data_IF_559095124407
#
_entry.id   IF_559095124407
#
_cell.length_a   1.000
_cell.length_b   1.000
_cell.length_c   1.000
_cell.angle_alpha   90.00
_cell.angle_beta   90.00
_cell.angle_gamma   90.00
#
_symmetry.space_group_name_H-M   'P 1'
#
loop_
_entity.id
_entity.type
_entity.pdbx_description
1 polymer ?
#
# COMPACT_ATOMS: atom_id res chain seq x y z
N UNK A 1 -8.25 19.77 10.36
CA UNK A 1 -7.22 20.59 11.27
C UNK A 1 -7.30 19.21 12.05
N UNK A 2 -6.20 18.50 12.73
CA UNK A 2 -6.38 17.89 14.14
C UNK A 2 -5.09 18.45 14.89
N UNK A 3 -5.68 18.97 16.21
CA UNK A 3 -4.64 19.53 17.14
C UNK A 3 -3.65 18.49 17.89
N UNK A 4 -2.54 18.47 17.55
CA UNK A 4 -1.92 17.75 18.17
C UNK A 4 -0.75 18.46 19.43
N UNK A 5 -1.19 18.11 20.69
CA UNK A 5 -1.18 18.42 22.23
C UNK A 5 0.48 18.23 22.76
N UNK A 6 0.70 19.10 22.86
CA UNK A 6 2.36 18.65 23.40
C UNK A 6 2.90 20.14 24.11
N UNK A 7 4.12 19.58 24.79
CA UNK A 7 4.79 20.38 26.03
C UNK A 7 6.25 20.56 25.16
N UNK A 8 7.03 22.30 24.82
CA UNK A 8 6.28 23.33 25.34
C UNK A 8 4.67 23.96 24.80
N UNK A 9 4.77 23.17 23.19
CA UNK A 9 3.71 23.54 22.11
C UNK A 9 2.81 23.35 21.81
N UNK A 10 1.57 23.28 21.47
CA UNK A 10 1.07 22.92 20.50
C UNK A 10 0.52 22.86 18.97
N UNK A 11 0.41 22.07 18.48
CA UNK A 11 0.79 22.16 16.44
C UNK A 11 -0.64 21.62 16.44
N UNK A 12 -0.57 22.09 14.65
CA UNK A 12 -1.78 21.89 14.67
C UNK A 12 -1.91 21.09 13.14
N UNK A 13 -2.27 19.97 12.02
CA UNK A 13 -1.95 19.30 11.35
C UNK A 13 -2.94 19.00 10.11
N UNK A 14 -2.78 18.99 9.08
CA UNK A 14 -3.82 19.17 8.64
C UNK A 14 -3.89 17.23 8.04
N UNK A 15 -5.39 17.35 8.43
CA UNK A 15 -5.99 15.41 7.90
C UNK A 15 -6.94 15.31 7.07
N UNK A 16 -6.28 14.44 6.56
CA UNK A 16 -7.18 13.76 5.41
C UNK A 16 -7.73 12.86 6.29
N UNK A 17 -9.12 12.35 6.27
CA UNK A 17 -9.76 10.47 6.30
C UNK A 17 -10.21 10.19 5.42
N UNK A 18 -9.53 8.68 5.11
CA UNK A 18 -10.14 7.93 4.07
C UNK A 18 -10.95 6.67 4.74
N UNK A 19 -11.70 6.18 3.60
CA UNK A 19 -11.94 4.39 3.53
C UNK A 19 -11.81 3.66 2.38
N UNK A 20 -10.94 2.53 2.52
CA UNK A 20 -10.77 1.59 1.45
C UNK A 20 -12.03 0.29 1.33
N UNK A 21 -12.57 -0.23 0.67
CA UNK A 21 -13.09 -1.36 0.61
C UNK A 21 -12.72 -2.10 -0.84
N UNK A 22 -12.23 -3.37 -0.35
CA UNK A 22 -11.72 -4.19 -1.42
C UNK A 22 -12.73 -5.52 -1.44
N UNK A 23 -13.22 -5.51 -2.93
CA UNK A 23 -14.57 -6.75 -2.75
C UNK A 23 -14.06 -7.80 -3.71
N UNK A 24 -14.05 -9.45 -3.90
CA UNK A 24 -14.35 -9.98 -4.82
C UNK A 24 -14.89 -9.89 -5.95
N UNK A 25 -14.07 -9.35 -7.18
CA UNK A 25 -14.23 -9.41 -8.51
C UNK A 25 -15.81 -10.41 -8.98
N UNK A 26 -15.61 -11.31 -8.60
CA UNK A 26 -16.65 -12.17 -8.73
C UNK A 26 -18.22 -12.71 -8.44
N UNK A 27 -17.85 -12.58 -6.87
CA UNK A 27 -18.70 -12.71 -5.76
C UNK A 27 -19.11 -11.46 -4.68
N UNK A 28 -18.14 -10.53 -5.34
CA UNK A 28 -18.51 -8.90 -4.75
C UNK A 28 -18.79 -8.84 -3.40
N UNK A 29 -18.49 -10.16 -2.26
CA UNK A 29 -18.22 -10.15 -1.11
C UNK A 29 -17.08 -9.33 -0.77
N UNK A 30 -17.08 -8.91 0.23
CA UNK A 30 -15.70 -8.20 1.04
C UNK A 30 -14.62 -8.74 1.66
N UNK A 31 -13.84 -8.44 0.63
CA UNK A 31 -12.37 -9.35 0.79
C UNK A 31 -11.63 -8.25 2.31
N UNK A 32 -11.20 -6.90 1.87
CA UNK A 32 -10.91 -5.98 3.00
C UNK A 32 -11.59 -4.21 3.24
N UNK A 33 -11.60 -4.50 4.52
CA UNK A 33 -12.06 -2.81 4.46
C UNK A 33 -10.75 -2.44 5.51
N UNK A 34 -10.52 -1.03 5.47
CA UNK A 34 -9.83 -0.20 5.92
C UNK A 34 -10.16 1.29 6.10
N UNK A 35 -10.26 1.81 7.20
CA UNK A 35 -10.37 3.25 7.28
C UNK A 35 -9.21 4.09 8.68
N UNK A 36 -8.89 5.18 7.93
CA UNK A 36 -7.40 5.52 8.27
C UNK A 36 -7.73 7.17 8.31
N UNK A 37 -6.34 7.85 8.32
CA UNK A 37 -6.35 9.52 7.86
C UNK A 37 -4.42 9.26 7.75
N UNK A 38 -4.81 10.25 6.19
CA UNK A 38 -3.45 10.84 6.04
C UNK A 38 -3.24 12.26 7.07
N UNK A 39 -1.88 12.41 7.51
CA UNK A 39 -1.79 13.79 8.32
C UNK A 39 -0.43 14.53 7.17
N UNK A 40 -0.48 15.48 7.08
CA UNK A 40 0.33 16.75 6.90
C UNK A 40 1.44 17.08 7.76
N UNK A 41 2.48 16.47 8.94
CA UNK A 41 2.73 16.80 9.49
C UNK A 41 3.97 17.82 9.47
N UNK A 42 4.38 18.17 8.46
CA UNK A 42 5.49 19.06 7.76
C UNK A 42 5.17 19.30 6.58
N UNK A 43 4.76 20.54 6.63
CA UNK A 43 4.22 20.76 4.73
C UNK A 43 5.85 21.17 4.38
N UNK A 44 7.04 22.01 4.67
CA UNK A 44 7.93 22.58 4.26
C UNK A 44 9.02 21.50 3.83
N UNK A 45 9.12 20.44 5.25
CA UNK A 45 10.10 19.06 4.83
C UNK A 45 9.03 18.19 3.86
N UNK A 46 7.85 18.56 3.50
CA UNK A 46 7.05 17.44 2.76
C UNK A 46 6.85 16.42 4.02
N UNK A 47 6.73 16.09 5.00
CA UNK A 47 6.56 14.85 6.03
C UNK A 47 5.28 14.35 6.27
N UNK A 48 4.70 13.37 5.79
CA UNK A 48 3.15 12.80 5.66
C UNK A 48 3.56 11.02 6.28
N UNK A 49 2.03 11.29 6.93
CA UNK A 49 1.71 10.06 8.16
C UNK A 49 0.55 9.17 7.33
N UNK A 50 0.59 8.24 7.26
CA UNK A 50 -0.64 7.50 7.25
C UNK A 50 -0.99 6.81 8.12
N UNK A 51 -2.20 6.79 9.08
CA UNK A 51 -2.81 6.30 10.23
C UNK A 51 -3.95 5.02 9.48
N UNK A 52 -4.03 3.60 9.69
CA UNK A 52 -4.64 2.71 9.19
C UNK A 52 -5.66 1.96 10.63
N UNK A 53 -6.38 1.86 10.47
CA UNK A 53 -6.98 0.75 11.38
C UNK A 53 -7.57 -0.73 10.52
N UNK A 54 -7.42 -1.49 10.69
CA UNK A 54 -8.22 -2.79 9.59
C UNK A 54 -8.60 -3.90 10.26
N UNK A 55 -9.88 -3.87 10.69
CA UNK A 55 -10.98 -4.48 11.36
C UNK A 55 -10.86 -6.20 11.45
N UNK A 56 -9.78 -6.40 10.83
CA UNK A 56 -10.06 -7.90 11.57
C UNK A 56 -8.67 -7.97 12.24
N UNK A 57 -7.69 -6.98 12.64
CA UNK A 57 -6.95 -6.91 14.05
C UNK A 57 -5.75 -6.77 13.58
N UNK A 58 -5.77 -5.30 12.93
CA UNK A 58 -4.23 -4.65 12.91
C UNK A 58 -4.29 -3.15 12.88
N UNK A 59 -3.47 -2.35 12.98
CA UNK A 59 -3.58 -0.93 13.16
C UNK A 59 -2.15 -0.29 12.42
N UNK A 60 -1.97 0.53 11.65
CA UNK A 60 -0.91 0.82 11.20
C UNK A 60 -0.65 2.87 11.52
N UNK A 61 0.67 2.64 11.45
CA UNK A 61 1.53 4.05 11.27
C UNK A 61 2.69 3.83 10.75
N UNK A 62 2.42 4.46 9.40
CA UNK A 62 3.36 4.50 8.33
C UNK A 62 3.89 6.14 8.40
N UNK A 63 5.30 6.42 7.91
CA UNK A 63 5.76 8.20 8.21
C UNK A 63 6.69 7.45 6.44
N UNK A 64 5.93 8.75 6.03
CA UNK A 64 7.21 9.17 4.40
C UNK A 64 7.39 10.51 4.27
N UNK A 65 7.32 10.90 2.91
CA UNK A 65 7.72 12.18 2.65
C UNK A 65 6.69 12.39 1.38
N UNK A 66 6.73 13.76 0.97
CA UNK A 66 6.00 14.20 -0.32
C UNK A 66 6.83 14.49 -0.99
N UNK A 67 6.84 14.69 -2.64
CA UNK A 67 7.55 15.34 -3.68
C UNK A 67 6.51 15.30 -4.87
N UNK A 68 6.73 16.32 -5.36
CA UNK A 68 6.21 17.25 -6.67
C UNK A 68 7.41 16.73 -7.43
N UNK A 69 6.17 16.23 -8.34
CA UNK A 69 7.20 15.92 -10.41
C UNK A 69 5.71 16.16 -11.22
N UNK A 70 6.77 16.79 -12.25
CA UNK A 70 5.97 17.14 -13.54
C UNK A 70 6.59 16.72 -14.80
N UNK A 71 5.36 15.42 -15.45
CA UNK A 71 5.36 14.93 -16.01
C UNK A 71 5.36 13.61 -16.12
N UNK A 72 5.80 12.37 -17.15
CA UNK A 72 5.67 11.30 -17.40
C UNK A 72 6.72 11.03 -15.83
N UNK A 73 6.66 9.53 -15.53
CA UNK A 73 7.57 9.24 -14.28
C UNK A 73 7.41 7.41 -14.37
N UNK A 74 8.18 6.66 -13.81
CA UNK A 74 8.76 5.48 -13.51
C UNK A 74 7.96 4.96 -12.39
N UNK A 75 6.93 3.77 -12.46
CA UNK A 75 6.37 3.14 -11.09
C UNK A 75 7.90 1.91 -11.28
N UNK A 76 8.29 2.15 -9.84
CA UNK A 76 9.23 0.85 -9.58
C UNK A 76 8.31 -0.67 -9.64
N UNK A 77 8.97 -1.23 -9.98
CA UNK A 77 7.96 -2.86 -10.42
C UNK A 77 8.00 -3.63 -8.36
N UNK A 78 7.14 -3.96 -8.28
CA UNK A 78 6.97 -5.08 -6.97
C UNK A 78 6.64 -6.07 -7.45
N UNK A 79 7.32 -7.23 -6.56
CA UNK A 79 7.56 -8.63 -6.63
C UNK A 79 6.19 -9.32 -5.71
N UNK A 80 5.69 -10.01 -6.10
CA UNK A 80 4.18 -10.66 -5.74
C UNK A 80 4.28 -11.79 -5.17
N UNK A 81 5.45 -12.39 -5.59
CA UNK A 81 5.55 -13.80 -4.81
C UNK A 81 6.21 -14.31 -3.71
N UNK A 82 6.04 -14.81 -2.94
CA UNK A 82 6.22 -15.19 -1.28
C UNK A 82 7.66 -15.50 -0.95
N UNK A 83 8.51 -14.96 -0.15
CA UNK A 83 10.26 -15.28 -0.28
C UNK A 83 9.71 -16.75 0.89
N UNK A 84 10.48 -17.86 0.45
CA UNK A 84 10.42 -19.09 1.29
C UNK A 84 11.83 -19.29 1.86
N UNK A 85 11.67 -19.73 2.66
CA UNK A 85 12.95 -20.28 3.51
C UNK A 85 13.28 -22.15 2.85
N UNK A 86 12.24 -22.38 1.88
CA UNK A 86 12.14 -23.72 1.01
C UNK A 86 12.04 -23.42 -0.40
N UNK A 87 12.88 -22.87 -1.03
CA UNK A 87 12.23 -22.23 -2.25
C UNK A 87 12.07 -23.42 -3.41
N UNK A 88 12.19 -24.72 -2.90
CA UNK A 88 11.64 -25.99 -3.93
C UNK A 88 10.31 -26.29 -3.15
N UNK A 89 9.91 -25.45 -2.70
CA UNK A 89 8.48 -25.61 -2.52
C UNK A 89 7.89 -24.24 -2.75
N UNK A 90 8.12 -23.55 -3.64
CA UNK A 90 7.25 -22.44 -4.58
C UNK A 90 6.04 -22.64 -5.51
N UNK A 91 6.26 -23.53 -5.79
CA UNK A 91 5.34 -24.07 -6.77
C UNK A 91 4.33 -24.12 -6.24
N UNK A 92 3.85 -24.87 -5.12
CA UNK A 92 2.27 -24.95 -4.15
C UNK A 92 2.08 -23.82 -4.33
N UNK A 93 2.53 -22.59 -3.84
CA UNK A 93 2.10 -21.16 -3.43
C UNK A 93 1.63 -20.55 -4.66
N UNK A 94 2.12 -20.82 -6.06
CA UNK A 94 1.73 -19.93 -7.01
C UNK A 94 0.36 -20.32 -7.84
N UNK A 95 -0.15 -21.55 -7.83
CA UNK A 95 -1.54 -21.90 -8.33
C UNK A 95 -2.56 -20.77 -8.47
N UNK A 96 -2.95 -19.99 -7.15
CA UNK A 96 -3.60 -19.35 -7.25
C UNK A 96 -3.65 -17.67 -8.46
N UNK A 97 -2.62 -17.57 -8.57
CA UNK A 97 -2.38 -17.12 -9.73
C UNK A 97 -2.39 -16.87 -10.92
N UNK A 98 -2.63 -18.75 -11.15
CA UNK A 98 -2.74 -19.85 -12.62
C UNK A 98 -4.33 -19.85 -12.77
N UNK A 99 -4.92 -19.99 -11.48
CA UNK A 99 -6.24 -20.14 -11.76
C UNK A 99 -7.84 -19.32 -11.13
N UNK A 100 -7.46 -18.19 -10.99
CA UNK A 100 -8.30 -16.66 -10.81
C UNK A 100 -9.27 -16.72 -12.94
N UNK A 101 -10.78 -16.79 -12.53
CA UNK A 101 -11.26 -16.60 -13.64
C UNK A 101 -11.82 -15.17 -12.97
N UNK A 102 -12.05 -14.37 -14.61
CA UNK A 102 -13.11 -13.61 -14.44
C UNK A 102 -12.66 -12.14 -14.01
N UNK A 103 -11.23 -11.89 -13.74
CA UNK A 103 -10.06 -10.90 -13.61
C UNK A 103 -9.22 -10.21 -14.96
N UNK A 104 -9.10 -9.34 -15.34
CA UNK A 104 -8.15 -8.77 -15.90
C UNK A 104 -6.89 -9.45 -15.95
N UNK A 105 -6.09 -9.92 -16.67
CA UNK A 105 -4.71 -10.79 -16.68
C UNK A 105 -3.32 -9.44 -16.43
N UNK A 106 -2.56 -10.05 -14.89
CA UNK A 106 -2.06 -9.24 -14.47
C UNK A 106 -0.32 -10.19 -14.66
N UNK A 107 0.13 -9.31 -14.36
CA UNK A 107 1.84 -10.34 -13.84
C UNK A 107 1.64 -10.07 -12.59
N UNK A 108 1.93 -11.43 -11.76
CA UNK A 108 1.85 -11.44 -10.19
C UNK A 108 3.56 -11.06 -10.07
N UNK A 109 4.86 -11.11 -10.92
CA UNK A 109 5.95 -10.66 -10.97
C UNK A 109 6.35 -9.31 -10.72
N UNK A 110 5.29 -8.52 -11.25
CA UNK A 110 5.21 -7.05 -11.13
C UNK A 110 3.64 -6.45 -11.31
N UNK A 111 2.83 -6.57 -10.17
CA UNK A 111 1.55 -6.22 -10.12
C UNK A 111 1.73 -4.38 -10.50
N UNK A 112 2.57 -3.85 -10.09
CA UNK A 112 3.11 -2.48 -10.70
C UNK A 112 2.51 -1.92 -12.11
N UNK A 113 2.98 -3.06 -13.06
CA UNK A 113 2.97 -2.92 -14.28
C UNK A 113 1.65 -2.10 -14.88
N UNK A 114 0.19 -2.59 -14.19
CA UNK A 114 -0.77 -2.17 -14.63
C UNK A 114 -1.13 -0.92 -14.09
N UNK A 115 -0.62 -0.23 -13.29
CA UNK A 115 -0.39 1.28 -12.92
C UNK A 115 0.76 2.05 -14.08
N UNK A 116 1.88 1.24 -14.57
CA UNK A 116 2.36 2.00 -15.19
C UNK A 116 1.96 1.64 -16.81
N UNK A 117 1.75 0.89 -17.11
CA UNK A 117 0.66 0.74 -18.59
C UNK A 117 -0.86 2.07 -18.78
N UNK A 118 -1.12 2.46 -17.16
CA UNK A 118 -2.30 3.42 -17.23
C UNK A 118 -1.39 4.53 -17.46
N UNK A 119 -0.34 5.26 -16.83
CA UNK A 119 0.30 6.41 -17.15
C UNK A 119 1.27 6.60 -18.58
N UNK A 120 1.29 5.48 -19.46
CA UNK A 120 2.38 5.30 -20.44
C UNK A 120 1.30 5.89 -21.46
N UNK A 121 -0.14 5.44 -21.21
CA UNK A 121 -1.37 5.89 -22.09
C UNK A 121 -1.97 7.16 -21.85
N UNK A 122 -1.49 7.91 -20.64
CA UNK A 122 -2.13 9.14 -20.35
C UNK A 122 -0.96 10.42 -20.60
N UNK A 123 -1.39 11.66 -20.71
CA UNK A 123 -0.66 12.61 -20.73
C UNK A 123 -1.03 13.49 -19.01
N UNK A 124 0.34 13.10 -18.33
CA UNK A 124 0.08 13.73 -17.22
C UNK A 124 1.31 15.40 -17.04
N UNK A 125 0.57 15.89 -16.60
CA UNK A 125 0.88 17.14 -15.84
C UNK A 125 1.75 17.18 -14.50
N UNK A 126 1.01 17.54 -13.44
CA UNK A 126 1.89 17.59 -12.31
C UNK A 126 1.23 16.39 -11.55
N UNK A 127 2.70 16.03 -10.70
CA UNK A 127 2.41 14.87 -10.18
C UNK A 127 2.59 15.48 -8.32
N UNK A 128 1.73 14.95 -7.44
CA UNK A 128 2.12 14.53 -5.64
C UNK A 128 2.40 13.66 -5.92
N UNK A 129 3.59 13.12 -5.01
CA UNK A 129 4.03 11.62 -4.70
C UNK A 129 3.79 12.00 -3.32
N UNK A 130 3.32 10.91 -3.09
CA UNK A 130 3.76 10.54 -1.24
C UNK A 130 4.14 9.22 -1.36
N UNK A 131 5.85 9.16 -0.68
CA UNK A 131 6.52 8.24 -1.10
C UNK A 131 7.18 7.74 0.26
N UNK A 132 7.36 6.27 0.46
CA UNK A 132 8.04 5.79 1.75
C UNK A 132 7.16 5.76 2.85
N UNK A 133 6.15 5.84 2.59
CA UNK A 133 4.72 5.88 3.84
C UNK A 133 5.36 4.52 4.15
N UNK A 134 6.23 4.37 5.37
CA UNK A 134 6.97 3.03 5.48
C UNK A 134 6.35 2.75 7.28
N UNK A 135 6.12 1.58 7.79
CA UNK A 135 5.78 1.42 9.32
C UNK A 135 7.75 1.41 9.57
N UNK A 136 8.88 1.06 8.67
CA UNK A 136 10.10 1.21 9.24
C UNK A 136 10.33 2.59 9.58
N UNK A 137 10.16 3.82 9.14
CA UNK A 137 10.00 5.06 8.89
C UNK A 137 9.15 5.53 10.56
N UNK A 138 9.96 5.09 11.52
CA UNK A 138 9.33 5.67 12.90
C UNK A 138 7.75 5.38 13.25
N UNK A 139 7.43 4.11 12.40
CA UNK A 139 6.30 3.66 12.44
C UNK A 139 6.32 2.70 13.28
N UNK A 140 4.88 1.98 12.85
CA UNK A 140 4.73 0.58 13.19
C UNK A 140 3.64 -0.15 12.82
N UNK A 141 3.58 -1.44 13.12
CA UNK A 141 2.37 -2.34 12.89
C UNK A 141 1.40 -2.81 14.44
N UNK A 142 0.39 -2.63 14.94
CA UNK A 142 0.13 -3.17 16.06
C UNK A 142 -0.95 -4.33 15.89
N UNK A 143 -0.84 -5.91 15.90
CA UNK A 143 -1.00 -7.13 15.32
C UNK A 143 -2.05 -7.37 16.63
N UNK A 144 -2.98 -8.22 16.38
CA UNK A 144 -3.93 -8.70 17.22
C UNK A 144 -3.58 -9.88 17.51
N UNK A 145 -3.30 -10.89 18.83
CA UNK A 145 -2.45 -12.35 18.99
C UNK A 145 -3.09 -13.22 18.12
N UNK A 146 -3.54 -13.34 17.53
CA UNK A 146 -4.90 -14.22 16.34
C UNK A 146 -3.89 -14.04 14.91
N UNK A 147 -3.75 -12.84 15.04
CA UNK A 147 -2.83 -12.38 13.54
C UNK A 147 -1.22 -12.27 14.05
N UNK A 148 -0.59 -11.88 14.92
CA UNK A 148 1.02 -12.67 15.60
C UNK A 148 1.13 -14.03 15.20
N UNK A 149 0.14 -14.38 15.68
CA UNK A 149 0.68 -16.13 15.61
C UNK A 149 0.50 -16.64 14.42
N UNK A 150 -0.67 -16.38 13.61
CA UNK A 150 -0.99 -16.81 12.03
C UNK A 150 -0.48 -16.13 11.02
N UNK A 151 -0.55 -15.37 10.82
CA UNK A 151 -0.35 -14.09 9.73
C UNK A 151 -0.07 -12.90 9.90
N UNK A 152 1.40 -13.05 10.66
CA UNK A 152 1.66 -11.59 11.47
C UNK A 152 2.30 -10.63 10.99
N UNK A 153 1.65 -9.49 10.58
CA UNK A 153 1.87 -8.33 9.87
C UNK A 153 2.85 -7.84 10.70
N UNK A 154 4.23 -7.57 9.69
CA UNK A 154 5.68 -7.05 9.51
C UNK A 154 6.00 -5.82 9.65
N UNK A 155 5.44 -5.89 8.61
CA UNK A 155 6.50 -4.54 7.33
C UNK A 155 5.11 -3.65 7.01
N UNK A 156 4.87 -2.79 6.38
CA UNK A 156 3.96 -2.07 5.36
C UNK A 156 5.05 -1.17 4.79
N UNK A 157 4.58 -1.14 3.92
CA UNK A 157 5.06 0.32 2.82
C UNK A 157 3.82 0.96 1.54
N UNK A 158 3.95 1.75 1.52
CA UNK A 158 3.20 2.60 0.04
C UNK A 158 3.41 3.52 -0.62
N UNK A 159 3.34 3.85 -1.93
CA UNK A 159 3.48 4.66 -2.36
C UNK A 159 2.03 5.06 -3.02
N UNK A 160 1.73 6.93 -3.13
CA UNK A 160 0.63 7.02 -4.18
C UNK A 160 1.21 8.70 -4.56
N UNK A 161 0.67 8.08 -5.79
CA UNK A 161 0.39 9.23 -6.70
C UNK A 161 -1.15 9.94 -6.95
N UNK A 162 -0.52 11.74 -6.59
CA UNK A 162 -1.90 12.30 -7.34
C UNK A 162 -1.37 12.90 -8.43
N UNK A 163 -2.46 12.80 -9.30
CA UNK A 163 -1.81 13.24 -10.53
C UNK A 163 -3.09 13.77 -11.37
N UNK A 164 -2.35 15.05 -12.30
CA UNK A 164 -3.19 15.90 -13.13
C UNK A 164 -3.09 15.53 -14.38
N UNK A 165 -4.18 15.00 -14.80
CA UNK A 165 -4.50 14.17 -16.39
C UNK A 165 -5.13 14.81 -17.38
N UNK A 166 -4.10 15.25 -18.50
CA UNK A 166 -4.49 16.58 -19.29
C UNK A 166 -5.57 15.28 -19.92
N UNK A 167 -7.04 15.72 -20.29
CA UNK A 167 -7.79 15.15 -21.38
C UNK A 167 -7.69 15.66 -22.93
N UNK A 168 -7.70 14.60 -23.64
CA UNK A 168 -7.90 15.00 -24.95
C UNK A 168 -9.09 16.41 -25.25
N UNK A 169 -8.64 17.58 -24.85
CA UNK A 169 -9.85 18.60 -25.68
C UNK A 169 -9.85 19.69 -24.69
N UNK A 170 -10.02 20.67 -24.45
CA UNK A 170 -10.41 21.68 -23.64
C UNK A 170 -11.30 21.41 -22.47
N UNK A 171 -10.85 21.25 -21.12
CA UNK A 171 -11.63 21.55 -20.08
C UNK A 171 -12.02 19.80 -19.66
N UNK A 172 -11.23 18.81 -20.31
CA UNK A 172 -11.06 17.60 -19.77
C UNK A 172 -10.36 16.72 -18.92
N UNK A 173 -8.84 17.75 -18.42
CA UNK A 173 -8.22 17.74 -17.44
C UNK A 173 -8.92 17.11 -16.22
N UNK A 174 -8.80 15.61 -15.68
CA UNK A 174 -9.17 15.12 -14.41
C UNK A 174 -8.30 14.77 -13.34
N UNK A 175 -8.23 14.49 -12.22
CA UNK A 175 -7.37 14.08 -11.38
C UNK A 175 -7.48 12.45 -10.80
N UNK A 176 -6.09 11.74 -10.91
CA UNK A 176 -6.26 10.44 -10.66
C UNK A 176 -5.27 9.93 -9.50
N UNK A 177 -5.96 8.90 -8.79
CA UNK A 177 -4.97 8.77 -7.75
C UNK A 177 -4.64 7.54 -8.09
N UNK A 178 -3.28 6.92 -8.18
CA UNK A 178 -2.29 5.31 -8.05
C UNK A 178 -1.83 5.36 -6.97
N UNK A 179 -2.30 3.77 -6.16
CA UNK A 179 -1.66 3.86 -4.88
C UNK A 179 -0.53 2.38 -5.32
N UNK A 180 0.56 1.88 -4.37
CA UNK A 180 1.01 0.26 -4.51
C UNK A 180 1.13 0.77 -3.10
N UNK A 181 0.66 -0.31 -2.49
CA UNK A 181 0.49 -0.90 -1.13
C UNK A 181 1.45 -2.25 -0.97
N UNK A 182 2.10 -2.63 0.01
CA UNK A 182 2.99 -3.70 0.48
C UNK A 182 2.82 -4.01 1.66
N UNK A 183 1.97 -5.04 2.48
CA UNK A 183 1.99 -5.74 3.68
C UNK A 183 3.27 -7.02 3.53
N UNK A 184 3.86 -7.28 4.58
CA UNK A 184 4.61 -8.82 4.35
C UNK A 184 3.98 -9.14 5.74
N UNK A 185 3.55 -10.18 5.13
CA UNK A 185 2.76 -11.18 6.16
C UNK A 185 3.61 -12.15 6.55
N UNK A 186 3.70 -12.77 7.82
CA UNK A 186 5.01 -13.20 7.92
C UNK A 186 4.05 -15.02 8.28
N UNK A 187 4.35 -16.01 7.55
CA UNK A 187 2.82 -17.23 7.56
C UNK A 187 3.91 -18.47 8.45
N UNK A 188 3.77 -19.23 9.36
CA UNK A 188 4.78 -20.36 9.92
C UNK A 188 5.90 -19.77 10.74
N UNK A 189 5.72 -20.17 11.89
CA UNK A 189 6.88 -19.69 12.87
C UNK A 189 7.22 -20.90 12.93
N UNK A 190 8.72 -21.41 12.41
CA UNK A 190 9.43 -22.60 12.99
C UNK A 190 9.61 -22.45 14.26
N UNK A 191 8.70 -23.59 14.99
CA UNK A 191 8.87 -23.86 16.53
C UNK A 191 10.49 -24.74 16.99
N UNK A 192 10.65 -24.98 15.91
CA UNK A 192 11.79 -25.94 16.06
C UNK A 192 13.46 -24.99 16.26
N UNK A 193 13.52 -23.81 14.94
CA UNK A 193 14.43 -23.21 15.51
C UNK A 193 14.91 -22.82 16.42
N UNK A 194 15.98 -23.11 17.23
CA UNK A 194 16.43 -23.00 18.58
C UNK A 194 17.41 -21.52 18.41
N UNK A 195 16.99 -20.38 18.03
CA UNK A 195 17.19 -19.40 17.83
C UNK A 195 16.59 -18.85 16.55
N UNK A 196 15.93 -17.87 17.29
CA UNK A 196 14.77 -16.31 16.68
C UNK A 196 13.96 -17.38 15.37
N UNK A 197 13.02 -17.35 15.71
CA UNK A 197 11.73 -18.16 14.87
C UNK A 197 12.06 -17.30 13.71
N UNK A 198 12.34 -18.02 12.72
CA UNK A 198 12.22 -16.85 11.10
C UNK A 198 11.26 -17.81 10.58
N UNK A 199 10.66 -16.99 9.66
CA UNK A 199 9.17 -17.21 9.08
C UNK A 199 9.42 -18.24 7.75
N UNK A 200 8.58 -19.37 7.73
CA UNK A 200 8.89 -20.36 6.32
C UNK A 200 8.33 -19.78 5.11
N UNK A 201 7.60 -18.58 5.42
CA UNK A 201 7.29 -17.76 4.32
C UNK A 201 6.57 -16.02 4.60
N UNK A 202 7.34 -15.71 3.73
CA UNK A 202 6.84 -13.88 3.72
C UNK A 202 6.31 -13.91 2.68
N UNK A 203 4.51 -13.68 3.05
CA UNK A 203 3.90 -12.80 2.00
C UNK A 203 4.03 -11.54 1.59
N UNK A 204 4.41 -11.27 0.47
CA UNK A 204 3.74 -9.79 0.47
C UNK A 204 2.69 -9.57 -0.22
N UNK A 205 1.63 -9.24 1.22
CA UNK A 205 0.40 -8.54 0.44
C UNK A 205 0.05 -7.21 -0.15
N UNK A 206 0.32 -7.55 -1.49
CA UNK A 206 0.15 -6.22 -2.50
C UNK A 206 -1.63 -5.77 -2.80
N UNK A 207 -1.44 -4.29 -2.84
CA UNK A 207 -2.50 -4.00 -3.22
C UNK A 207 -2.10 -2.93 -4.20
N UNK A 208 -2.40 -2.51 -5.50
CA UNK A 208 -2.57 -1.92 -6.24
C UNK A 208 -3.89 -1.21 -7.10
N UNK A 209 -4.29 0.13 -7.17
CA UNK A 209 -5.49 0.12 -7.95
C UNK A 209 -5.04 1.94 -8.40
N UNK A 210 -6.08 2.38 -9.56
CA UNK A 210 -6.11 3.46 -9.96
C UNK A 210 -7.09 4.06 -9.47
N UNK A 211 -7.75 5.18 -9.14
CA UNK A 211 -8.60 6.12 -8.86
C UNK A 211 -9.15 6.98 -9.69
N UNK A 212 -10.40 7.88 -9.78
CA UNK A 212 -10.08 8.93 -10.89
C UNK A 212 -11.32 9.98 -9.39
N UNK A 213 -11.04 10.77 -9.94
CA UNK A 213 -11.67 11.94 -8.82
C UNK A 213 -12.96 11.87 -9.16
N UNK A 214 -14.56 12.12 -8.57
CA UNK A 214 -15.93 12.08 -8.86
C UNK A 214 -15.75 13.70 -8.73
#
# INVERSE_FOLDING_TARGET
EVPNRGFPEDTFVVGLHYEQKVSDANTFQPLHIENGMFLLLDKEAGTVARLSSIPHGNSILAIGGSVEINGHFDIEPVDGFPILAHPEEASRYFEPYRTVQGIEPFDPANPNQILQDKIDRQDLGKTVVLFDLSTENQGGISNIPFIEKNADATSFTSTFWIEEVQGHGKGNDFLQLQYSQTTDLDFIKDSTAGSLPTPLIVWPHIDVATLVKQ
#
